data_IF_073528399965
#
_entry.id   IF_073528399965
#
_cell.length_a   1.000
_cell.length_b   1.000
_cell.length_c   1.000
_cell.angle_alpha   90.00
_cell.angle_beta   90.00
_cell.angle_gamma   90.00
#
_symmetry.space_group_name_H-M   'P 1'
#
loop_
_entity.id
_entity.type
_entity.pdbx_description
1 polymer ?
#
# COMPACT_ATOMS: atom_id res chain seq x y z
N UNK A 1 13.09 15.34 35.43
CA UNK A 1 12.98 16.03 33.95
C UNK A 1 13.41 14.87 32.85
N UNK A 2 12.46 14.51 32.67
CA UNK A 2 12.29 13.60 31.41
C UNK A 2 12.57 14.24 30.23
N UNK A 3 13.58 14.42 29.35
CA UNK A 3 13.71 14.91 28.28
C UNK A 3 12.73 13.50 27.58
N UNK A 4 11.65 14.46 26.98
CA UNK A 4 10.72 13.72 25.78
C UNK A 4 11.08 14.11 24.51
N UNK A 5 12.53 13.16 24.20
CA UNK A 5 12.60 12.81 22.94
C UNK A 5 11.48 13.00 21.86
N UNK A 6 11.45 13.19 20.82
CA UNK A 6 10.11 13.95 19.47
C UNK A 6 10.37 12.35 18.74
N UNK A 7 10.04 11.30 19.78
CA UNK A 7 9.88 10.09 18.96
C UNK A 7 7.97 10.09 18.45
N UNK A 8 8.32 9.65 17.27
CA UNK A 8 7.08 9.86 16.47
C UNK A 8 6.26 8.57 17.00
N UNK A 9 7.04 7.55 17.54
CA UNK A 9 5.93 6.31 18.11
C UNK A 9 6.87 6.10 18.75
N UNK A 10 5.48 6.28 20.22
CA UNK A 10 6.49 6.30 21.36
C UNK A 10 7.23 4.78 21.76
N UNK A 11 8.00 4.13 22.37
CA UNK A 11 8.68 2.99 22.08
C UNK A 11 7.77 2.11 22.87
N UNK A 12 7.17 2.35 23.65
CA UNK A 12 5.97 1.22 24.37
C UNK A 12 4.67 1.07 23.42
N UNK A 13 4.62 1.97 22.46
CA UNK A 13 3.52 1.87 21.35
C UNK A 13 4.62 0.61 20.05
N UNK A 14 5.90 0.62 20.13
CA UNK A 14 6.17 -0.11 18.95
C UNK A 14 6.82 -1.24 19.26
N UNK A 15 6.86 -1.65 20.56
CA UNK A 15 6.93 -2.73 21.09
C UNK A 15 5.60 -3.63 21.37
N UNK A 16 4.72 -2.98 21.75
CA UNK A 16 3.36 -3.38 21.33
C UNK A 16 2.61 -3.80 20.30
N UNK A 17 3.24 -3.31 19.00
CA UNK A 17 2.89 -3.28 17.90
C UNK A 17 3.87 -4.52 17.02
N UNK A 18 4.81 -4.55 17.62
CA UNK A 18 5.87 -5.84 17.52
C UNK A 18 5.70 -7.30 18.27
N UNK A 19 5.16 -7.15 19.31
CA UNK A 19 4.21 -8.51 20.17
C UNK A 19 3.43 -8.58 19.57
N UNK A 20 2.41 -7.66 19.09
CA UNK A 20 1.21 -8.01 18.57
C UNK A 20 1.37 -8.99 16.77
N UNK A 21 2.04 -8.40 16.42
CA UNK A 21 2.68 -8.89 15.13
C UNK A 21 3.38 -10.15 15.17
N UNK A 22 4.05 -10.45 16.20
CA UNK A 22 4.57 -11.45 16.56
C UNK A 22 3.52 -12.76 17.33
N UNK A 23 3.03 -12.12 17.82
CA UNK A 23 1.67 -13.23 17.88
C UNK A 23 0.72 -13.83 17.00
N UNK A 24 0.59 -13.08 16.23
CA UNK A 24 -0.18 -13.18 14.46
C UNK A 24 0.81 -13.44 13.60
N UNK A 25 1.64 -13.56 13.61
CA UNK A 25 2.36 -14.46 12.27
C UNK A 25 2.19 -15.53 12.16
N UNK A 26 1.85 -16.46 12.98
CA UNK A 26 1.57 -18.04 11.73
C UNK A 26 0.12 -17.57 11.58
N UNK A 27 -0.84 -16.42 11.74
CA UNK A 27 -2.26 -16.15 11.10
C UNK A 27 -1.88 -15.21 10.11
N UNK A 28 -0.96 -14.48 9.63
CA UNK A 28 -0.59 -13.44 8.79
C UNK A 28 -0.11 -14.66 7.95
N UNK A 29 1.18 -15.17 8.04
CA UNK A 29 1.83 -16.52 7.67
C UNK A 29 0.15 -17.09 6.84
N UNK A 30 -0.34 -18.03 7.34
CA UNK A 30 -1.65 -18.71 6.94
C UNK A 30 -2.40 -17.94 5.99
N UNK A 31 -2.33 -16.55 6.12
CA UNK A 31 -3.48 -15.70 5.02
C UNK A 31 -2.30 -15.28 3.94
N UNK A 32 -0.80 -15.06 3.96
CA UNK A 32 0.10 -14.79 2.83
C UNK A 32 0.02 -16.20 1.49
N UNK A 33 0.25 -17.58 2.72
CA UNK A 33 -0.42 -18.41 2.32
C UNK A 33 -1.33 -18.89 1.06
N UNK A 34 -2.67 -18.81 2.06
CA UNK A 34 -4.00 -18.64 1.05
C UNK A 34 -3.84 -17.73 -0.34
N UNK A 35 -3.67 -16.62 0.19
CA UNK A 35 -3.51 -15.51 -0.57
C UNK A 35 -2.57 -16.15 -1.97
N UNK A 36 -1.15 -16.71 -1.67
CA UNK A 36 -0.48 -16.50 -3.09
C UNK A 36 -0.56 -17.96 -3.35
N UNK A 37 -1.30 -18.90 -2.73
CA UNK A 37 -1.45 -20.59 -3.21
C UNK A 37 -3.11 -19.95 -4.71
N UNK A 38 -4.34 -18.94 -4.03
CA UNK A 38 -4.87 -18.54 -4.67
C UNK A 38 -4.57 -17.58 -6.13
N UNK A 39 -3.28 -16.99 -5.80
CA UNK A 39 -3.20 -16.11 -6.23
C UNK A 39 -2.36 -16.32 -7.81
N UNK A 40 -1.65 -18.15 -7.70
CA UNK A 40 -1.07 -18.54 -8.57
C UNK A 40 -1.97 -18.61 -9.98
N UNK A 41 -3.60 -19.33 -9.94
CA UNK A 41 -3.92 -19.65 -11.05
C UNK A 41 -4.27 -18.10 -11.21
N UNK A 42 -4.97 -17.35 -10.50
CA UNK A 42 -5.22 -15.79 -10.92
C UNK A 42 -4.22 -14.94 -11.52
N UNK A 43 -3.10 -15.09 -11.52
CA UNK A 43 -1.89 -14.33 -11.95
C UNK A 43 -1.90 -15.23 -13.48
N UNK A 44 -1.95 -16.58 -13.86
CA UNK A 44 -2.74 -16.63 -15.66
C UNK A 44 -3.44 -15.73 -16.24
N UNK A 45 -4.53 -15.73 -15.20
CA UNK A 45 -5.44 -14.93 -16.12
C UNK A 45 -5.23 -13.17 -16.45
N UNK A 46 -4.70 -12.54 -15.13
CA UNK A 46 -4.24 -11.27 -15.09
C UNK A 46 -2.70 -11.22 -16.33
N UNK A 47 -1.86 -12.12 -16.54
CA UNK A 47 -1.27 -11.70 -17.95
C UNK A 47 -1.85 -11.96 -18.84
N UNK A 48 -2.53 -12.77 -19.28
CA UNK A 48 -3.52 -13.18 -20.47
C UNK A 48 -4.14 -12.10 -20.59
N UNK A 49 -5.04 -11.26 -19.83
CA UNK A 49 -5.53 -9.91 -20.17
C UNK A 49 -4.66 -9.03 -19.93
N UNK A 50 -3.48 -8.47 -19.32
CA UNK A 50 -2.33 -7.61 -19.86
C UNK A 50 -1.99 -7.84 -21.50
N UNK A 51 -1.91 -9.08 -22.01
CA UNK A 51 -1.28 -9.39 -23.27
C UNK A 51 -2.50 -9.06 -24.30
N UNK A 52 -3.96 -9.12 -24.00
CA UNK A 52 -4.89 -8.81 -24.70
C UNK A 52 -5.35 -7.40 -24.51
N UNK A 53 -4.68 -6.82 -23.63
CA UNK A 53 -5.37 -5.25 -23.50
C UNK A 53 -4.10 -4.43 -23.99
N UNK A 54 -4.70 -4.02 -25.45
CA UNK A 54 -2.99 -3.27 -26.30
C UNK A 54 -2.95 -1.92 -25.48
N UNK A 55 -4.11 -1.22 -24.73
CA UNK A 55 -4.13 -0.11 -24.02
C UNK A 55 -2.64 0.38 -22.93
N UNK A 56 -2.26 -0.74 -22.56
CA UNK A 56 -1.20 -0.86 -21.60
C UNK A 56 0.25 -0.96 -22.40
N UNK A 57 0.28 -0.68 -23.87
CA UNK A 57 1.88 -1.40 -24.69
C UNK A 57 1.72 0.15 -25.30
N UNK A 58 2.32 0.58 -25.24
CA UNK A 58 2.88 2.34 -26.15
C UNK A 58 3.31 1.70 -27.59
N UNK A 59 2.55 2.80 -28.54
CA UNK A 59 3.29 2.63 -29.54
C UNK A 59 4.72 2.48 -30.06
N UNK A 60 4.72 1.24 -30.97
CA UNK A 60 6.43 0.98 -31.35
C UNK A 60 7.04 0.37 -30.57
N UNK A 61 6.59 -0.31 -29.55
CA UNK A 61 6.97 -1.20 -28.39
C UNK A 61 6.79 -2.61 -28.50
N UNK A 62 7.91 -3.33 -28.73
CA UNK A 62 8.05 -4.90 -29.29
C UNK A 62 8.44 -5.13 -27.66
N UNK A 63 7.74 -6.55 -27.12
CA UNK A 63 7.67 -7.32 -26.45
C UNK A 63 8.40 -8.69 -27.05
N UNK A 64 9.27 -8.79 -26.01
CA UNK A 64 10.43 -10.10 -26.45
C UNK A 64 10.24 -11.34 -25.23
N UNK A 65 11.01 -12.45 -25.20
CA UNK A 65 10.75 -13.20 -23.79
C UNK A 65 12.61 -13.65 -24.50
N UNK A 66 13.00 -13.49 -23.27
CA UNK A 66 14.66 -14.01 -23.31
C UNK A 66 14.78 -15.04 -22.82
N UNK A 67 13.58 -16.01 -21.73
CA UNK A 67 14.13 -16.90 -20.97
C UNK A 67 12.69 -17.85 -20.97
N UNK A 68 13.32 -19.32 -20.88
CA UNK A 68 11.75 -19.68 -20.78
C UNK A 68 11.18 -20.09 -19.81
N UNK A 69 11.57 -19.33 -18.35
CA UNK A 69 11.16 -19.68 -16.57
C UNK A 69 10.95 -17.99 -16.53
N UNK A 70 10.64 -17.31 -17.42
CA UNK A 70 9.90 -15.83 -17.21
C UNK A 70 8.65 -15.96 -17.04
N UNK A 71 7.72 -16.82 -17.79
CA UNK A 71 6.71 -16.90 -17.23
C UNK A 71 5.84 -17.73 -15.91
N UNK A 72 6.91 -18.47 -15.47
CA UNK A 72 6.60 -19.30 -13.88
C UNK A 72 7.28 -18.16 -13.00
N UNK A 73 8.31 -17.19 -13.18
CA UNK A 73 8.90 -16.27 -11.98
C UNK A 73 7.50 -15.26 -12.16
N UNK A 74 7.05 -15.01 -13.13
CA UNK A 74 6.37 -13.93 -13.44
C UNK A 74 4.89 -14.20 -12.71
N UNK A 75 4.28 -15.30 -12.93
CA UNK A 75 3.08 -16.01 -12.04
C UNK A 75 3.53 -15.78 -10.90
N UNK A 76 4.50 -16.28 -10.21
CA UNK A 76 5.17 -16.77 -8.57
C UNK A 76 5.20 -14.73 -8.03
N UNK A 77 5.45 -13.81 -8.63
CA UNK A 77 6.06 -12.74 -8.41
C UNK A 77 4.62 -11.82 -8.27
N UNK A 78 3.21 -12.35 -9.09
CA UNK A 78 2.08 -11.77 -9.35
C UNK A 78 1.43 -12.75 -7.62
N UNK A 79 1.56 -13.64 -7.73
CA UNK A 79 1.06 -14.56 -6.61
C UNK A 79 1.56 -13.99 -4.75
N UNK A 80 2.75 -13.40 -5.19
CA UNK A 80 3.51 -12.78 -3.99
C UNK A 80 2.86 -11.72 -3.58
N UNK A 81 2.61 -10.70 -4.86
CA UNK A 81 1.99 -9.42 -4.41
C UNK A 81 0.52 -9.45 -4.05
N UNK A 82 -0.29 -10.75 -4.77
CA UNK A 82 -1.30 -10.72 -3.73
C UNK A 82 -1.52 -11.42 -2.64
N UNK A 83 -0.25 -12.26 -2.36
CA UNK A 83 0.05 -12.39 -0.79
C UNK A 83 -0.33 -11.58 0.04
N UNK A 84 0.74 -10.58 -0.49
CA UNK A 84 1.01 -9.40 0.60
C UNK A 84 -0.19 -8.55 0.69
N UNK A 85 -1.14 -8.61 -0.33
CA UNK A 85 -1.80 -7.48 -0.56
C UNK A 85 -2.90 -8.29 0.86
N UNK A 86 -3.08 -9.46 0.48
CA UNK A 86 -4.08 -10.27 1.84
C UNK A 86 -3.73 -9.93 2.94
N UNK A 87 -2.55 -9.65 3.10
CA UNK A 87 -2.11 -9.57 4.74
C UNK A 87 -2.27 -8.09 4.83
N UNK A 88 -2.09 -7.30 4.68
CA UNK A 88 -2.02 -5.80 4.80
C UNK A 88 -3.84 -5.78 4.96
N UNK A 89 -4.86 -6.07 3.98
CA UNK A 89 -5.53 -6.48 4.54
C UNK A 89 -6.26 -6.73 5.67
N UNK A 90 -6.07 -8.02 6.09
CA UNK A 90 -5.99 -8.72 7.05
C UNK A 90 -5.95 -8.15 8.56
N UNK A 91 -4.46 -7.71 8.31
CA UNK A 91 -4.19 -6.50 9.68
C UNK A 91 -5.07 -5.62 9.64
N UNK A 92 -5.50 -4.65 8.96
CA UNK A 92 -6.41 -3.85 8.52
C UNK A 92 -8.21 -4.31 9.34
N UNK A 93 -8.08 -5.49 8.70
CA UNK A 93 -9.44 -5.81 9.59
C UNK A 93 -9.36 -6.26 10.82
N UNK A 94 -8.49 -7.14 11.45
CA UNK A 94 -8.09 -7.31 12.89
C UNK A 94 -7.49 -5.53 13.60
N UNK A 95 -7.21 -4.47 12.96
CA UNK A 95 -7.60 -3.52 13.65
C UNK A 95 -8.38 -3.24 13.93
N UNK A 96 -9.41 -3.21 12.89
CA UNK A 96 -10.92 -2.67 12.79
C UNK A 96 -11.68 -3.18 13.95
N UNK A 97 -11.04 -4.70 14.15
CA UNK A 97 -12.36 -6.08 15.15
C UNK A 97 -11.46 -5.78 16.43
N UNK A 98 -10.45 -5.83 16.41
CA UNK A 98 -9.53 -5.98 18.00
C UNK A 98 -8.69 -4.66 18.63
N UNK A 99 -9.03 -3.32 17.31
CA UNK A 99 -8.04 -2.58 18.00
C UNK A 99 -8.00 -1.75 19.65
N UNK A 100 -9.41 -2.06 20.07
CA UNK A 100 -9.32 -2.55 21.62
C UNK A 100 -7.98 -3.23 22.38
N UNK A 101 -8.23 -4.46 21.59
CA UNK A 101 -7.55 -5.42 22.55
C UNK A 101 -5.71 -5.31 22.15
N UNK A 102 -5.51 -4.08 21.38
CA UNK A 102 -3.87 -3.91 20.70
C UNK A 102 -3.77 -3.26 21.97
N UNK A 103 -3.88 -2.52 22.20
CA UNK A 103 -3.80 -1.30 23.32
C UNK A 103 -3.44 -2.09 24.95
N UNK A 104 -2.06 -1.78 25.14
CA UNK A 104 -1.89 -2.20 26.35
C UNK A 104 -2.68 -1.96 27.67
N UNK A 105 -3.01 -2.86 28.88
CA UNK A 105 -3.38 -2.31 29.67
C UNK A 105 -3.46 -0.99 30.45
N UNK A 106 -2.34 -0.13 30.67
CA UNK A 106 -1.89 0.81 30.80
C UNK A 106 -2.48 1.75 30.14
N UNK A 107 -3.06 1.49 28.63
CA UNK A 107 -3.89 3.18 27.96
C UNK A 107 -5.39 2.56 28.11
N UNK A 108 -5.76 1.21 28.22
CA UNK A 108 -6.98 1.01 28.71
C UNK A 108 -7.93 1.91 29.72
N UNK A 109 -7.61 2.10 30.76
CA UNK A 109 -7.96 3.53 31.51
C UNK A 109 -8.07 4.77 31.52
N UNK A 110 -8.05 4.98 30.36
CA UNK A 110 -8.27 6.66 29.95
C UNK A 110 -9.64 6.93 29.34
N UNK A 111 -10.04 5.94 28.22
CA UNK A 111 -10.58 6.26 27.21
C UNK A 111 -11.74 4.98 26.93
N UNK A 112 -13.20 5.61 26.81
CA UNK A 112 -13.83 4.46 26.44
C UNK A 112 -14.74 5.39 25.05
N UNK A 113 -13.60 4.52 24.12
CA UNK A 113 -14.12 5.01 22.74
C UNK A 113 -15.55 4.64 22.24
N UNK A 114 -16.81 5.72 22.62
CA UNK A 114 -18.30 4.67 21.48
C UNK A 114 -17.40 4.35 20.44
N UNK A 115 -17.52 3.21 19.77
CA UNK A 115 -17.03 2.53 18.44
C UNK A 115 -16.99 1.34 18.16
N UNK A 116 -16.76 0.28 18.86
CA UNK A 116 -16.38 -0.86 18.77
C UNK A 116 -17.57 -2.12 18.81
N UNK A 117 -17.82 -2.64 17.69
CA UNK A 117 -19.08 -3.21 17.59
C UNK A 117 -18.76 -3.47 15.75
N UNK A 118 -19.90 -4.37 15.34
CA UNK A 118 -20.52 -4.28 13.77
C UNK A 118 -20.04 -2.64 13.04
N UNK A 119 -20.48 -1.88 14.03
CA UNK A 119 -20.31 -0.03 12.71
C UNK A 119 -19.15 -0.04 13.00
N UNK A 120 -18.03 0.23 13.80
CA UNK A 120 -16.53 -0.27 13.28
C UNK A 120 -16.03 -1.04 12.07
N UNK A 121 -16.57 -1.66 12.32
CA UNK A 121 -15.68 -2.88 11.23
C UNK A 121 -16.32 -2.64 10.05
N UNK A 122 -17.73 -2.15 9.77
CA UNK A 122 -18.24 -1.80 8.36
C UNK A 122 -17.37 -0.26 8.00
N UNK A 123 -17.07 0.27 8.88
CA UNK A 123 -16.81 1.46 8.66
C UNK A 123 -15.46 1.19 8.53
N UNK A 124 -14.39 0.38 8.31
CA UNK A 124 -12.98 -0.39 8.11
C UNK A 124 -13.39 -0.72 6.31
N UNK A 125 -14.31 -1.37 6.47
CA UNK A 125 -14.49 -2.45 5.62
C UNK A 125 -15.08 -1.71 4.19
N UNK A 126 -15.79 -0.81 4.44
CA UNK A 126 -16.33 0.22 3.56
C UNK A 126 -15.26 1.38 2.94
N UNK A 127 -13.92 1.80 4.11
CA UNK A 127 -13.40 2.62 3.55
C UNK A 127 -11.82 1.70 2.74
N UNK A 128 -11.47 0.41 3.46
CA UNK A 128 -10.87 -0.26 2.70
C UNK A 128 -11.32 -0.59 1.18
N UNK A 129 -12.65 -1.08 0.87
CA UNK A 129 -13.21 -1.27 -0.83
C UNK A 129 -13.07 -0.25 -1.18
N UNK A 130 -13.51 1.11 -0.69
CA UNK A 130 -13.61 2.26 -1.51
C UNK A 130 -12.11 2.87 -1.84
N UNK A 131 -11.13 3.02 -0.89
CA UNK A 131 -9.47 3.32 -0.89
C UNK A 131 -8.92 2.40 -2.60
N UNK A 132 -9.28 0.90 -1.81
CA UNK A 132 -8.89 -0.69 -2.83
C UNK A 132 -9.26 0.13 -4.37
N UNK A 133 -10.52 0.39 -4.20
CA UNK A 133 -10.87 0.76 -5.76
C UNK A 133 -10.10 1.86 -6.33
N UNK A 134 -10.48 3.21 -5.51
CA UNK A 134 -9.63 4.85 -5.72
C UNK A 134 -8.15 3.88 -5.99
N UNK A 135 -7.56 3.27 -5.47
CA UNK A 135 -6.32 2.87 -6.23
C UNK A 135 -5.98 2.01 -7.27
N UNK A 136 -6.63 1.25 -7.39
CA UNK A 136 -6.80 0.27 -8.93
C UNK A 136 -7.29 1.93 -10.09
N UNK A 137 -8.25 2.29 -9.78
CA UNK A 137 -8.13 3.55 -10.63
C UNK A 137 -8.03 4.65 -10.72
N UNK A 138 -6.66 4.94 -10.11
CA UNK A 138 -5.69 5.50 -10.15
C UNK A 138 -4.56 5.00 -10.93
N UNK A 139 -4.39 3.51 -10.59
CA UNK A 139 -3.14 3.23 -11.06
C UNK A 139 -3.60 2.84 -12.71
N UNK A 140 -4.72 2.24 -13.09
CA UNK A 140 -5.32 1.72 -13.96
C UNK A 140 -5.28 3.06 -15.03
N UNK A 141 -5.52 4.28 -14.98
CA UNK A 141 -6.07 5.19 -15.77
C UNK A 141 -5.23 6.40 -15.27
N UNK A 142 -4.08 6.48 -15.07
CA UNK A 142 -3.40 7.52 -14.51
C UNK A 142 -1.71 7.36 -14.42
N UNK A 143 -1.58 6.21 -13.45
CA UNK A 143 -0.43 6.05 -13.43
C UNK A 143 0.46 4.98 -14.51
N UNK A 144 0.01 4.25 -14.88
CA UNK A 144 0.76 2.97 -15.64
C UNK A 144 0.43 3.45 -16.73
N UNK A 145 -0.41 4.46 -17.11
CA UNK A 145 -0.65 4.82 -18.69
C UNK A 145 0.59 6.11 -18.92
N UNK A 146 0.97 6.85 -18.10
CA UNK A 146 1.84 8.13 -17.76
C UNK A 146 2.98 7.29 -17.53
N UNK A 147 3.32 6.48 -16.69
CA UNK A 147 4.64 6.18 -17.03
C UNK A 147 5.20 5.03 -17.94
N UNK A 148 4.09 4.42 -18.54
CA UNK A 148 4.65 3.33 -19.97
C UNK A 148 4.74 4.60 -20.84
N UNK A 149 4.20 5.95 -20.84
CA UNK A 149 4.48 6.39 -22.38
C UNK A 149 5.67 7.22 -22.33
N UNK A 150 6.18 8.06 -20.86
CA UNK A 150 6.87 8.45 -20.27
C UNK A 150 8.18 7.76 -20.58
N UNK A 151 7.97 6.54 -20.04
CA UNK A 151 9.67 5.67 -20.73
C UNK A 151 9.92 5.33 -21.89
N UNK A 152 8.39 5.25 -22.50
CA UNK A 152 8.86 4.87 -23.91
C UNK A 152 9.56 6.27 -25.06
N UNK A 153 8.67 7.20 -24.39
CA UNK A 153 8.97 8.49 -25.20
C UNK A 153 10.54 8.77 -24.32
N UNK A 154 11.49 8.73 -23.72
CA UNK A 154 12.41 8.92 -22.93
C UNK A 154 13.43 8.12 -24.15
N UNK A 155 13.18 6.51 -24.01
CA UNK A 155 13.99 5.59 -24.74
C UNK A 155 14.15 6.23 -26.35
N UNK A 156 13.17 6.82 -27.27
CA UNK A 156 12.98 7.60 -28.30
C UNK A 156 13.10 8.49 -28.63
N UNK A 157 13.33 9.02 -27.73
CA UNK A 157 14.16 11.09 -27.63
C UNK A 157 15.57 10.35 -27.59
N UNK A 158 16.31 9.44 -26.83
CA UNK A 158 17.31 8.68 -26.80
C UNK A 158 17.86 7.97 -28.31
N UNK A 159 17.04 8.39 -29.09
CA UNK A 159 17.16 7.21 -30.74
C UNK A 159 17.04 5.95 -30.13
N UNK A 160 16.68 5.15 -29.17
CA UNK A 160 16.81 3.80 -29.06
C UNK A 160 15.40 3.27 -29.61
N UNK A 161 15.46 2.13 -29.81
CA UNK A 161 14.55 1.53 -30.58
C UNK A 161 13.67 0.54 -29.24
N UNK A 162 12.39 0.62 -28.45
CA UNK A 162 11.76 0.18 -27.24
C UNK A 162 11.42 -1.08 -27.64
N UNK A 163 12.42 -1.88 -27.16
CA UNK A 163 12.37 -3.29 -26.60
C UNK A 163 12.59 -3.71 -24.90
N UNK A 164 10.81 -4.29 -24.91
CA UNK A 164 10.69 -5.02 -23.41
C UNK A 164 10.59 -6.15 -23.25
N UNK A 165 11.47 -6.75 -22.15
CA UNK A 165 10.76 -7.94 -21.43
C UNK A 165 9.78 -8.24 -21.21
N UNK A 166 9.12 -9.31 -21.32
CA UNK A 166 7.61 -9.65 -21.04
C UNK A 166 7.68 -9.78 -19.05
N UNK A 167 9.09 -10.18 -18.83
CA UNK A 167 8.90 -10.01 -17.22
C UNK A 167 8.83 -8.65 -16.43
N UNK A 168 9.31 -8.12 -17.33
CA UNK A 168 9.75 -6.69 -16.77
C UNK A 168 9.06 -5.78 -16.93
N UNK A 169 8.18 -5.94 -18.06
CA UNK A 169 6.29 -5.03 -18.31
C UNK A 169 6.00 -5.20 -17.55
N UNK A 170 5.25 -6.82 -17.32
CA UNK A 170 3.99 -7.03 -16.80
C UNK A 170 4.51 -6.79 -15.02
N UNK A 171 5.92 -7.21 -14.79
CA UNK A 171 6.22 -7.26 -13.21
C UNK A 171 6.45 -6.04 -12.92
N UNK A 172 6.76 -4.94 -13.68
CA UNK A 172 6.14 -3.51 -13.80
C UNK A 172 5.00 -3.14 -13.31
N UNK A 173 4.32 -3.40 -14.42
CA UNK A 173 3.03 -2.78 -14.22
C UNK A 173 2.21 -3.56 -13.11
N UNK A 174 2.24 -5.12 -12.96
CA UNK A 174 1.50 -5.36 -11.42
C UNK A 174 1.91 -4.96 -10.79
N UNK A 175 3.41 -4.60 -10.39
CA UNK A 175 4.04 -4.16 -9.00
C UNK A 175 2.93 -2.37 -9.20
N UNK A 176 3.05 -2.30 -9.83
CA UNK A 176 2.49 -0.48 -9.81
C UNK A 176 1.09 -0.36 -9.21
N UNK A 177 0.37 -1.77 -10.00
CA UNK A 177 -0.89 -1.71 -9.59
C UNK A 177 -1.33 -2.26 -8.23
N UNK A 178 -0.45 -2.92 -7.74
CA UNK A 178 -0.85 -3.80 -6.39
C UNK A 178 -0.14 -2.50 -5.24
N UNK A 179 1.07 -1.67 -5.67
CA UNK A 179 1.89 -0.69 -4.91
C UNK A 179 0.81 0.47 -4.52
N UNK A 180 0.00 0.38 -5.34
CA UNK A 180 -1.32 1.58 -5.56
C UNK A 180 -2.02 1.19 -4.97
N UNK A 181 -3.01 -0.07 -4.92
CA UNK A 181 -4.07 -0.50 -4.25
C UNK A 181 -3.54 -0.47 -2.96
N UNK A 182 -2.42 -0.53 -2.12
CA UNK A 182 -1.85 -1.16 -0.94
C UNK A 182 -1.20 0.00 -0.52
N UNK A 183 -0.62 1.10 -1.07
CA UNK A 183 -0.43 2.85 -0.86
C UNK A 183 -1.55 3.17 -0.61
N UNK A 184 -2.95 3.08 -1.19
CA UNK A 184 -4.01 4.10 -0.84
C UNK A 184 -4.66 3.06 0.71
N UNK A 185 -4.12 2.09 0.84
CA UNK A 185 -4.35 1.80 2.41
C UNK A 185 -4.12 2.56 3.62
N UNK A 186 -2.87 3.58 2.75
CA UNK A 186 -1.71 4.00 4.21
C UNK A 186 -2.57 5.10 5.25
N UNK A 187 -3.47 6.00 4.27
CA UNK A 187 -4.72 7.15 4.94
C UNK A 187 -5.10 6.57 5.90
N UNK A 188 -5.94 5.18 5.64
CA UNK A 188 -6.70 4.34 6.55
C UNK A 188 -6.37 3.45 7.61
N UNK A 189 -5.07 3.24 7.46
CA UNK A 189 -4.00 2.98 8.81
C UNK A 189 -3.55 4.14 9.03
N UNK A 190 -3.22 5.13 9.22
CA UNK A 190 -3.23 6.56 9.78
C UNK A 190 -4.23 6.49 10.35
N UNK A 191 -4.72 6.92 10.15
CA UNK A 191 -6.50 7.21 10.42
C UNK A 191 -7.00 5.99 11.87
N UNK A 192 -6.79 5.03 11.89
CA UNK A 192 -6.85 3.52 12.54
C UNK A 192 -5.96 3.90 13.72
N UNK A 193 -4.47 4.35 13.57
CA UNK A 193 -3.89 4.55 14.47
C UNK A 193 -3.65 5.59 15.48
N UNK A 194 -4.19 6.81 14.77
CA UNK A 194 -4.58 8.35 15.57
C UNK A 194 -6.50 7.51 16.64
N UNK A 195 -7.10 7.16 15.79
CA UNK A 195 -8.31 7.06 16.62
C UNK A 195 -8.37 5.94 17.72
N UNK A 196 -7.13 4.83 18.08
CA UNK A 196 -6.86 4.12 18.78
C UNK A 196 -5.69 4.29 19.45
N UNK A 197 -5.46 5.50 19.24
CA UNK A 197 -4.23 6.13 20.39
C UNK A 197 -3.13 5.46 19.96
N UNK A 198 -2.61 4.42 19.73
CA UNK A 198 -1.38 3.90 18.96
C UNK A 198 -0.51 5.15 18.84
N UNK A 199 -0.75 5.86 18.02
CA UNK A 199 0.45 7.35 17.91
C UNK A 199 -0.44 8.77 18.29
N UNK A 200 0.23 9.52 18.77
CA UNK A 200 -0.15 10.57 19.72
C UNK A 200 -0.75 11.29 18.60
N UNK A 201 -1.60 12.42 18.10
CA UNK A 201 -2.09 13.09 17.08
C UNK A 201 -1.22 14.16 17.19
N UNK A 202 -0.37 14.91 18.69
CA UNK A 202 0.81 15.67 18.58
C UNK A 202 2.33 15.31 18.10
N UNK A 203 2.54 14.04 18.15
CA UNK A 203 3.23 13.87 17.26
C UNK A 203 3.43 13.40 16.19
N UNK A 204 1.97 13.25 15.38
CA UNK A 204 1.70 13.24 14.19
C UNK A 204 1.97 14.09 13.53
N UNK A 205 1.47 15.55 13.67
CA UNK A 205 1.60 16.73 13.90
C UNK A 205 2.71 17.50 13.41
N UNK A 206 3.94 17.51 14.42
CA UNK A 206 4.98 17.47 14.91
C UNK A 206 5.98 17.02 13.82
N UNK A 207 5.52 15.60 13.86
CA UNK A 207 6.60 15.20 12.56
C UNK A 207 5.56 14.82 11.27
N UNK A 208 5.58 15.55 10.99
CA UNK A 208 4.68 15.39 9.48
C UNK A 208 5.92 15.42 8.46
N UNK A 209 6.84 15.60 8.38
CA UNK A 209 8.34 15.43 7.61
C UNK A 209 8.44 14.18 7.23
N UNK A 210 8.54 13.48 8.70
CA UNK A 210 8.40 11.72 8.45
C UNK A 210 7.59 10.63 8.25
N UNK A 211 6.18 11.60 7.84
CA UNK A 211 5.36 10.85 7.02
C UNK A 211 5.48 11.07 5.89
N UNK A 212 5.87 12.16 5.38
CA UNK A 212 5.84 12.90 3.99
C UNK A 212 7.71 11.93 3.63
N UNK A 213 8.31 12.02 4.48
CA UNK A 213 9.26 11.30 4.01
C UNK A 213 9.25 9.84 3.68
N UNK A 214 8.34 9.01 4.42
CA UNK A 214 8.03 7.84 4.43
C UNK A 214 6.94 7.35 3.09
N UNK A 215 6.06 8.33 2.82
CA UNK A 215 5.57 8.32 1.74
C UNK A 215 6.69 8.58 -0.17
N UNK A 216 7.30 9.38 0.03
CA UNK A 216 8.06 9.71 -0.77
C UNK A 216 9.24 8.17 -0.77
N UNK A 217 10.05 7.74 0.22
CA UNK A 217 10.46 6.26 -0.07
C UNK A 217 9.64 5.31 -0.11
N UNK A 218 8.45 5.02 -0.10
CA UNK A 218 7.53 4.24 -0.50
C UNK A 218 7.49 3.90 -1.83
N UNK A 219 6.95 5.34 -2.26
CA UNK A 219 6.62 5.49 -3.87
C UNK A 219 8.36 5.51 -4.37
N UNK A 220 9.45 5.85 -3.97
CA UNK A 220 10.76 5.27 -4.81
C UNK A 220 11.10 3.88 -4.38
N UNK A 221 11.08 2.80 -3.34
CA UNK A 221 11.29 1.74 -3.50
C UNK A 221 10.34 0.68 -4.55
N UNK A 222 9.22 1.33 -5.00
CA UNK A 222 8.17 0.39 -5.96
C UNK A 222 7.99 1.14 -7.37
N UNK A 223 9.03 2.21 -7.23
CA UNK A 223 8.86 3.29 -8.72
C UNK A 223 10.47 3.10 -9.39
N UNK A 224 10.21 3.24 -10.91
CA UNK A 224 12.00 3.88 -11.70
C UNK A 224 12.54 4.69 -10.87
N UNK A 225 13.76 4.71 -10.59
CA UNK A 225 14.70 5.89 -9.75
C UNK A 225 14.97 7.28 -10.75
N UNK A 226 13.41 7.46 -11.09
CA UNK A 226 13.12 9.05 -11.72
C UNK A 226 12.22 9.88 -11.13
N UNK A 227 12.06 11.22 -11.02
CA UNK A 227 11.62 12.36 -10.66
C UNK A 227 9.78 11.84 -10.43
N UNK A 228 9.72 12.02 -11.89
CA UNK A 228 8.21 11.45 -12.08
C UNK A 228 7.61 10.32 -12.02
N UNK A 229 8.01 9.18 -11.53
CA UNK A 229 7.17 8.00 -11.18
C UNK A 229 7.62 8.39 -9.82
N UNK A 230 8.55 9.19 -8.87
CA UNK A 230 8.84 9.01 -7.26
C UNK A 230 7.00 9.64 -6.66
N UNK A 231 7.33 11.42 -7.58
CA UNK A 231 5.75 11.97 -7.21
C UNK A 231 4.81 11.38 -8.14
N UNK A 232 4.30 10.61 -9.17
CA UNK A 232 2.91 9.95 -9.48
C UNK A 232 2.91 8.09 -8.67
N UNK A 233 3.78 7.82 -7.69
CA UNK A 233 3.68 6.71 -6.78
C UNK A 233 3.34 7.46 -5.38
N UNK A 234 4.42 8.27 -5.22
CA UNK A 234 4.53 8.64 -3.75
C UNK A 234 3.53 9.82 -3.78
N UNK A 235 2.81 10.44 -4.57
CA UNK A 235 2.60 12.16 -3.60
C UNK A 235 0.95 11.77 -4.01
N UNK A 236 0.39 10.81 -4.49
CA UNK A 236 -1.07 10.36 -3.76
C UNK A 236 -1.32 10.14 -2.30
N UNK A 237 -0.25 9.06 -2.08
CA UNK A 237 -0.47 8.94 -1.00
C UNK A 237 -0.24 9.81 0.32
N UNK A 238 0.86 10.78 0.06
CA UNK A 238 1.02 11.48 0.50
C UNK A 238 -0.11 12.97 1.08
N UNK A 239 -0.70 13.08 -0.55
CA UNK A 239 -1.96 13.69 -0.30
C UNK A 239 -3.04 13.01 0.72
N UNK A 240 -3.09 11.74 0.40
CA UNK A 240 -4.35 11.13 1.11
C UNK A 240 -3.98 11.06 2.69
N UNK A 241 -2.67 11.34 3.20
CA UNK A 241 -2.21 11.37 4.64
C UNK A 241 -2.74 12.81 5.57
N UNK A 242 -3.11 13.88 4.48
CA UNK A 242 -2.74 14.76 4.61
C UNK A 242 -4.52 15.07 5.33
N UNK A 243 -5.44 14.61 4.09
CA UNK A 243 -6.61 14.01 4.00
C UNK A 243 -7.25 13.39 5.17
N UNK A 244 -6.43 12.58 5.63
CA UNK A 244 -7.08 11.28 6.96
C UNK A 244 -6.98 12.61 7.63
N UNK A 245 -5.67 13.70 8.22
CA UNK A 245 -5.07 14.21 9.39
C UNK A 245 -6.73 15.40 9.58
N UNK A 246 -6.90 15.75 7.94
CA UNK A 246 -7.81 16.62 8.58
C UNK A 246 -8.94 15.79 8.25
N UNK A 247 -9.33 14.67 8.36
CA UNK A 247 -11.06 14.00 8.90
C UNK A 247 -10.53 13.85 10.44
N UNK A 248 -9.31 13.08 10.98
CA UNK A 248 -9.33 13.09 12.62
C UNK A 248 -9.60 14.62 12.68
N UNK A 249 -9.12 15.35 12.59
CA UNK A 249 -9.04 16.82 13.20
C UNK A 249 -11.05 17.42 13.04
N UNK A 250 -11.59 17.17 11.87
CA UNK A 250 -12.59 17.72 11.95
C UNK A 250 -13.61 16.58 12.91
N UNK A 251 -13.60 15.28 12.96
CA UNK A 251 -14.30 14.46 13.78
C UNK A 251 -14.12 14.76 15.30
N UNK A 252 -12.90 15.23 15.89
CA UNK A 252 -13.07 15.65 17.12
C UNK A 252 -12.68 16.35 17.83
N UNK A 253 -13.58 17.73 16.88
CA UNK A 253 -13.70 18.93 17.36
C UNK A 253 -15.29 18.85 18.34
N UNK A 254 -16.07 17.97 18.31
CA UNK A 254 -17.01 17.26 18.81
C UNK A 254 -16.92 17.57 20.79
#
# INVERSE_FOLDING_TARGET
MDQATGDVLPRAALRGLIEYMRRRLYVLGAVFLVGFVGGYPAATEIIEWLIENEGYLPEGVHIIILQPLEAVLLRLRIAVNIGLACVVLAIMMDFGWNGRKILSEAYRRKFVPTGGGIGGLLFVLMGMALLAVAGASYSDRILIPMLLEYLSQDAAASGLESTWQLQAWIGFVVGLFFASVVGFQVPLAVLLMLRYEVIGRASVTQNREVLWFAALAFGALLSPPDPLSLFLVGGPVLVLIEVALVIDRATNRG
#
